data_IF_087194123207
#
_entry.id   IF_087194123207
#
_cell.length_a   1.000
_cell.length_b   1.000
_cell.length_c   1.000
_cell.angle_alpha   90.00
_cell.angle_beta   90.00
_cell.angle_gamma   90.00
#
_symmetry.space_group_name_H-M   'P 1'
#
loop_
_entity.id
_entity.type
_entity.pdbx_description
1 polymer ?
#
# COMPACT_ATOMS: atom_id res chain seq x y z
N UNK A 1 -8.58 39.72 0.41
CA UNK A 1 -9.18 38.93 0.91
C UNK A 1 -7.93 37.66 0.49
N UNK A 2 -7.78 37.02 1.60
CA UNK A 2 -6.74 35.59 1.56
C UNK A 2 -7.05 34.18 1.45
N UNK A 3 -7.78 33.77 0.57
CA UNK A 3 -8.18 32.08 0.46
C UNK A 3 -6.93 31.61 0.52
N UNK A 4 -6.48 30.47 1.27
CA UNK A 4 -5.31 29.83 0.90
C UNK A 4 -5.94 28.42 -0.09
N UNK A 5 -5.39 29.07 -1.24
CA UNK A 5 -5.33 27.67 -2.25
C UNK A 5 -4.76 26.57 -1.98
N UNK A 6 -5.22 25.77 -2.47
CA UNK A 6 -4.85 24.07 -2.73
C UNK A 6 -5.74 23.35 -1.74
N UNK A 7 -6.51 22.96 -1.97
CA UNK A 7 -7.79 21.86 -2.08
C UNK A 7 -7.18 21.28 -3.01
N UNK A 8 -5.98 20.56 -2.41
CA UNK A 8 -5.79 19.06 -3.40
C UNK A 8 -7.05 17.67 -3.15
N UNK A 9 -8.13 17.21 -4.06
CA UNK A 9 -8.64 16.80 -3.76
C UNK A 9 -7.95 15.09 -3.90
N UNK A 10 -6.86 15.21 -3.60
CA UNK A 10 -5.83 13.91 -3.67
C UNK A 10 -4.59 13.99 -2.01
N UNK A 11 -5.38 13.29 -1.46
CA UNK A 11 -4.59 13.19 0.20
C UNK A 11 -2.90 13.18 -0.31
N UNK A 12 -1.71 13.61 0.16
CA UNK A 12 -0.45 13.74 -0.26
C UNK A 12 -0.25 12.27 0.59
N UNK A 13 0.56 11.86 -0.42
CA UNK A 13 1.19 10.43 0.31
C UNK A 13 1.81 10.52 1.40
N UNK A 14 1.78 10.16 2.10
CA UNK A 14 3.15 9.98 3.44
C UNK A 14 3.68 9.37 3.27
N UNK A 15 5.20 8.95 4.26
CA UNK A 15 5.99 8.11 4.08
C UNK A 15 5.62 6.59 3.96
N UNK A 16 4.39 6.51 5.15
CA UNK A 16 4.62 4.81 5.61
C UNK A 16 3.66 4.44 4.46
N UNK A 17 3.05 5.14 3.91
CA UNK A 17 2.01 4.25 2.49
C UNK A 17 3.88 4.50 1.05
N UNK A 18 4.53 4.96 1.50
CA UNK A 18 5.54 4.72 0.44
C UNK A 18 6.37 3.30 0.72
N UNK A 19 6.85 3.18 2.03
CA UNK A 19 6.83 2.14 2.99
C UNK A 19 6.33 0.73 2.54
N UNK A 20 4.81 0.68 2.45
CA UNK A 20 3.71 0.03 2.49
C UNK A 20 3.62 -0.27 1.44
N UNK A 21 4.02 0.48 -0.42
CA UNK A 21 3.72 0.11 -1.07
C UNK A 21 5.14 -0.67 -1.77
N UNK A 22 6.00 0.04 -1.62
CA UNK A 22 7.55 -0.91 -1.06
C UNK A 22 7.31 -2.60 -0.51
N UNK A 23 7.12 -2.60 0.41
CA UNK A 23 6.51 -3.53 0.94
C UNK A 23 5.48 -5.02 0.55
N UNK A 24 4.50 -4.17 -0.11
CA UNK A 24 3.48 -4.66 -1.07
C UNK A 24 4.06 -5.17 -2.08
N UNK A 25 4.84 -4.68 -2.99
CA UNK A 25 5.64 -4.81 -4.60
C UNK A 25 6.20 -6.16 -3.85
N UNK A 26 7.08 -6.35 -3.04
CA UNK A 26 8.01 -7.24 -2.46
C UNK A 26 7.19 -8.44 -2.21
N UNK A 27 5.75 -8.80 -1.58
CA UNK A 27 4.92 -9.44 -1.29
C UNK A 27 4.36 -9.87 -2.57
N UNK A 28 3.88 -8.99 -3.62
CA UNK A 28 3.66 -9.65 -4.92
C UNK A 28 4.56 -10.55 -5.59
N UNK A 29 6.21 -9.72 -5.82
CA UNK A 29 6.92 -10.87 -5.77
C UNK A 29 7.16 -11.89 -5.60
N UNK A 30 6.97 -12.11 -4.36
CA UNK A 30 7.55 -13.60 -3.28
C UNK A 30 6.55 -14.72 -4.12
N UNK A 31 5.08 -13.84 -4.06
CA UNK A 31 4.11 -14.95 -4.51
C UNK A 31 4.14 -15.17 -5.66
N UNK A 32 4.82 -14.20 -6.76
CA UNK A 32 5.18 -14.14 -8.21
C UNK A 32 3.47 -13.85 -8.57
N UNK A 33 2.90 -13.05 -8.04
CA UNK A 33 1.69 -12.36 -8.64
C UNK A 33 1.86 -10.87 -9.24
N UNK A 34 1.42 -10.75 -10.24
CA UNK A 34 0.99 -9.51 -11.08
C UNK A 34 -0.02 -8.60 -10.72
N UNK A 35 -0.06 -7.66 -10.19
CA UNK A 35 -1.33 -7.03 -9.72
C UNK A 35 -2.40 -6.67 -10.50
N UNK A 36 -1.27 -6.11 -11.95
CA UNK A 36 -2.13 -5.81 -12.88
C UNK A 36 -2.94 -6.67 -13.51
N UNK A 37 -2.88 -8.11 -13.38
CA UNK A 37 -2.96 -9.43 -14.11
C UNK A 37 -3.89 -10.10 -13.13
N UNK A 38 -3.76 -9.90 -11.90
CA UNK A 38 -4.29 -10.76 -10.60
C UNK A 38 -5.59 -10.78 -11.14
N UNK A 39 -5.96 -12.07 -11.04
CA UNK A 39 -7.59 -12.22 -10.28
C UNK A 39 -7.76 -11.48 -8.98
N UNK A 40 -9.13 -11.29 -8.82
CA UNK A 40 -9.75 -10.32 -7.77
C UNK A 40 -9.14 -11.18 -6.09
N UNK A 41 -8.71 -12.46 -6.01
CA UNK A 41 -8.97 -13.49 -5.17
C UNK A 41 -7.09 -13.08 -4.85
N UNK A 42 -6.46 -13.77 -6.12
CA UNK A 42 -5.10 -13.46 -5.93
C UNK A 42 -4.60 -11.64 -5.40
N UNK A 43 -4.94 -10.79 -6.10
CA UNK A 43 -5.28 -9.68 -5.48
C UNK A 43 -5.59 -9.29 -3.58
N UNK A 44 -6.71 -9.87 -3.38
CA UNK A 44 -7.40 -9.76 -2.08
C UNK A 44 -6.32 -11.00 -1.19
N UNK A 45 -5.65 -11.77 -1.52
CA UNK A 45 -5.22 -12.68 -1.14
C UNK A 45 -3.71 -11.63 -0.50
N UNK A 46 -2.71 -11.18 -1.80
CA UNK A 46 -1.47 -10.20 -1.90
C UNK A 46 -1.90 -9.01 -0.76
N UNK A 47 -3.03 -8.33 -0.64
CA UNK A 47 -3.43 -7.01 -0.27
C UNK A 47 -3.11 -7.16 1.48
N UNK A 48 -4.13 -9.31 1.65
CA UNK A 48 -4.52 -9.05 3.18
C UNK A 48 -3.30 -9.62 3.16
N UNK A 49 -2.00 -10.44 3.07
CA UNK A 49 -0.62 -10.70 3.75
C UNK A 49 0.18 -9.43 3.37
N UNK A 50 0.02 -8.29 3.02
CA UNK A 50 0.64 -7.19 3.02
C UNK A 50 0.10 -6.33 4.05
N UNK A 51 -0.99 -6.50 4.84
CA UNK A 51 -1.72 -5.26 5.49
C UNK A 51 -1.02 -6.49 7.07
N UNK A 52 -1.46 -7.70 6.95
CA UNK A 52 -1.25 -8.80 8.22
C UNK A 52 0.08 -8.62 8.82
N UNK A 53 1.28 -8.82 7.81
CA UNK A 53 2.63 -8.51 8.07
C UNK A 53 3.55 -6.83 8.26
N UNK A 54 2.81 -6.27 7.54
CA UNK A 54 3.39 -4.83 7.43
C UNK A 54 2.88 -4.12 8.77
N UNK A 55 1.51 -4.27 9.26
CA UNK A 55 1.47 -3.76 10.65
C UNK A 55 1.59 -4.59 11.85
N UNK A 56 2.01 -5.79 11.86
CA UNK A 56 2.46 -6.94 12.75
C UNK A 56 4.03 -6.35 13.18
N UNK A 57 4.43 -6.31 11.31
CA UNK A 57 5.98 -5.81 12.23
C UNK A 57 6.31 -4.37 12.37
N UNK A 58 5.57 -3.12 12.36
CA UNK A 58 5.17 -2.17 13.14
C UNK A 58 4.60 -2.22 14.22
N UNK A 59 3.94 -2.92 14.77
CA UNK A 59 3.30 -3.15 16.04
C UNK A 59 4.38 -4.28 16.87
N UNK A 60 5.77 -4.57 16.40
CA UNK A 60 6.65 -5.08 17.44
C UNK A 60 7.49 -4.24 17.53
N UNK A 61 7.56 -2.85 17.33
CA UNK A 61 9.11 -2.00 17.02
C UNK A 61 8.14 -1.35 18.21
#
# INVERSE_FOLDING_TARGET
>A
MNEPMEKSWVVPLEQEDLEYFAYFRSVCKRYNINPSKATRLEYDFVMRVAESEFYLQKAAT
#
